data_IF_147665829696
#
_entry.id   IF_147665829696
#
_cell.length_a   1.000
_cell.length_b   1.000
_cell.length_c   1.000
_cell.angle_alpha   90.00
_cell.angle_beta   90.00
_cell.angle_gamma   90.00
#
_symmetry.space_group_name_H-M   'P 1'
#
loop_
_entity.id
_entity.type
_entity.pdbx_description
1 polymer ?
#
# COMPACT_ATOMS: atom_id res chain seq x y z
N UNK A 1 -15.19 10.77 -18.10
CA UNK A 1 -15.42 11.09 -16.31
C UNK A 1 -14.00 12.13 -16.37
N UNK A 2 -14.26 12.89 -15.35
CA UNK A 2 -13.40 13.61 -15.01
C UNK A 2 -12.47 13.05 -13.83
N UNK A 3 -11.23 13.24 -13.72
CA UNK A 3 -10.22 12.66 -12.50
C UNK A 3 -9.73 13.33 -11.65
N UNK A 4 -10.13 13.64 -10.36
CA UNK A 4 -9.70 14.58 -9.44
C UNK A 4 -7.95 13.67 -8.75
N UNK A 5 -7.53 14.52 -8.83
CA UNK A 5 -5.84 13.98 -8.30
C UNK A 5 -6.38 13.84 -6.82
N UNK A 6 -5.52 12.37 -6.21
CA UNK A 6 -5.80 12.13 -4.75
C UNK A 6 -4.25 12.04 -4.60
N UNK A 7 -3.46 12.91 -3.47
CA UNK A 7 -2.62 12.84 -3.45
C UNK A 7 -1.29 13.68 -4.24
N UNK A 8 -0.09 13.08 -4.15
CA UNK A 8 0.84 13.81 -5.01
C UNK A 8 1.08 12.75 -6.17
N UNK A 9 1.27 12.39 -7.01
CA UNK A 9 1.40 12.11 -8.37
C UNK A 9 3.17 11.86 -8.00
N UNK A 10 3.47 11.05 -9.12
CA UNK A 10 4.89 10.56 -8.86
C UNK A 10 5.42 9.94 -10.40
N UNK A 11 6.76 9.67 -10.59
CA UNK A 11 6.86 8.99 -11.61
C UNK A 11 8.51 8.01 -11.56
N UNK A 12 9.08 6.98 -12.15
CA UNK A 12 10.52 6.47 -12.19
C UNK A 12 10.46 5.89 -13.01
N UNK A 13 11.69 5.49 -14.00
CA UNK A 13 11.88 5.14 -15.16
C UNK A 13 11.72 3.63 -15.03
N UNK A 14 11.73 3.00 -16.17
CA UNK A 14 11.79 1.82 -16.89
C UNK A 14 12.45 1.35 -17.67
N UNK A 15 12.88 0.24 -17.99
CA UNK A 15 13.67 -0.05 -19.11
C UNK A 15 13.56 -1.26 -20.08
N UNK A 16 14.03 -1.55 -20.95
CA UNK A 16 13.91 -3.09 -21.80
C UNK A 16 14.26 -4.43 -20.49
N UNK A 17 13.33 -5.68 -20.95
CA UNK A 17 13.90 -6.62 -20.23
C UNK A 17 13.84 -6.70 -19.14
N UNK A 18 13.62 -5.28 -18.26
CA UNK A 18 13.73 -5.97 -16.55
C UNK A 18 12.51 -5.12 -15.86
N UNK A 19 12.11 -5.44 -14.76
CA UNK A 19 11.14 -4.31 -13.99
C UNK A 19 11.35 -3.72 -13.24
N UNK A 20 11.27 -2.46 -13.09
CA UNK A 20 11.62 -1.40 -12.38
C UNK A 20 10.24 -1.20 -11.60
N UNK A 21 10.39 -0.72 -10.38
CA UNK A 21 9.32 -0.90 -8.79
C UNK A 21 9.62 0.82 -8.90
N UNK A 22 8.37 1.71 -8.39
CA UNK A 22 8.49 2.76 -7.65
C UNK A 22 8.97 2.90 -6.35
N UNK A 23 8.90 3.36 -5.48
CA UNK A 23 8.58 3.53 -4.45
C UNK A 23 7.06 3.38 -3.88
N UNK A 24 7.12 2.99 -2.37
CA UNK A 24 5.75 2.89 -2.02
C UNK A 24 4.71 3.98 -1.63
N UNK A 25 3.30 3.77 -1.77
CA UNK A 25 2.61 4.95 -1.61
C UNK A 25 1.31 4.07 -0.96
N UNK A 26 0.72 4.87 0.46
CA UNK A 26 -0.66 4.68 1.01
C UNK A 26 -1.67 4.43 -0.01
N UNK A 27 -2.87 3.92 0.28
CA UNK A 27 -3.60 3.44 -0.87
C UNK A 27 -4.45 4.78 -0.07
N UNK A 28 -5.09 5.84 -0.71
CA UNK A 28 -5.97 6.78 -0.33
C UNK A 28 -7.21 6.62 -1.18
N UNK A 29 -6.91 6.30 -2.78
CA UNK A 29 -8.23 6.24 -3.50
C UNK A 29 -8.29 4.61 -4.02
N UNK A 30 -9.32 4.56 -4.55
CA UNK A 30 -9.90 3.23 -5.29
C UNK A 30 -9.41 2.93 -6.92
N UNK A 31 -8.50 3.93 -7.34
CA UNK A 31 -7.73 4.13 -8.38
C UNK A 31 -6.90 5.19 -8.67
N UNK A 32 -5.89 4.19 -9.50
CA UNK A 32 -4.51 4.72 -9.88
C UNK A 32 -4.58 4.93 -11.55
N UNK A 33 -4.29 5.99 -11.70
CA UNK A 33 -4.24 6.61 -13.46
C UNK A 33 -2.00 6.03 -13.27
N UNK A 34 -2.30 5.70 -14.52
CA UNK A 34 -0.70 5.74 -15.17
C UNK A 34 -0.78 6.26 -16.10
N UNK A 35 0.63 6.87 -16.91
CA UNK A 35 0.87 7.67 -18.29
C UNK A 35 2.39 6.77 -17.90
N UNK A 36 2.59 6.08 -19.54
CA UNK A 36 3.94 5.58 -19.92
C UNK A 36 4.37 6.55 -21.42
N UNK A 37 5.24 6.91 -20.82
CA UNK A 37 6.24 7.79 -21.69
C UNK A 37 7.66 7.91 -21.71
N UNK A 38 7.75 7.86 -23.38
CA UNK A 38 9.10 7.38 -24.02
C UNK A 38 9.02 6.05 -24.77
N UNK A 39 8.42 5.13 -24.25
CA UNK A 39 8.09 3.60 -24.52
C UNK A 39 6.58 3.21 -23.91
N UNK A 40 6.28 2.08 -24.45
CA UNK A 40 5.03 1.33 -23.81
C UNK A 40 5.65 0.34 -22.60
N UNK A 41 4.87 0.13 -21.90
CA UNK A 41 5.06 -0.38 -20.21
C UNK A 41 3.83 -1.68 -20.35
N UNK A 42 4.47 -2.38 -19.85
CA UNK A 42 3.63 -3.68 -18.75
C UNK A 42 3.65 -3.06 -17.30
N UNK A 43 2.44 -3.26 -17.01
CA UNK A 43 2.66 -2.61 -15.83
C UNK A 43 1.81 -3.52 -14.47
N UNK A 44 2.34 -3.65 -13.38
CA UNK A 44 1.36 -4.63 -12.24
C UNK A 44 1.54 -3.48 -11.05
N UNK A 45 0.39 -3.65 -9.98
CA UNK A 45 0.82 -3.37 -9.11
C UNK A 45 -0.10 -4.29 -7.64
N UNK A 46 0.43 -3.69 -6.80
CA UNK A 46 0.70 -4.73 -5.31
C UNK A 46 1.45 -4.17 -4.44
N UNK A 47 1.64 -4.91 -2.99
CA UNK A 47 2.36 -4.81 -2.19
C UNK A 47 3.79 -5.12 -2.78
N UNK A 48 4.13 -6.38 -3.35
CA UNK A 48 5.65 -6.55 -3.83
C UNK A 48 5.42 -6.92 -5.74
N UNK A 49 5.15 -5.49 -6.32
CA UNK A 49 4.43 -6.05 -7.83
C UNK A 49 6.09 -6.21 -8.61
N UNK A 50 6.14 -7.17 -9.50
CA UNK A 50 7.45 -7.25 -10.25
C UNK A 50 6.74 -7.41 -12.01
N UNK A 51 6.50 -6.59 -12.40
CA UNK A 51 5.88 -6.69 -13.94
C UNK A 51 6.75 -7.20 -14.94
N UNK A 52 5.71 -7.79 -15.88
CA UNK A 52 6.13 -8.96 -16.99
C UNK A 52 5.25 -8.50 -18.19
N UNK A 53 6.04 -9.08 -19.19
CA UNK A 53 5.20 -8.86 -20.24
C UNK A 53 3.61 -9.55 -20.36
N UNK A 54 3.37 -10.16 -19.46
CA UNK A 54 1.74 -10.94 -19.44
C UNK A 54 1.11 -9.66 -18.69
N UNK A 55 1.62 -8.76 -17.86
CA UNK A 55 0.38 -7.61 -17.09
C UNK A 55 0.06 -6.91 -17.97
N UNK A 56 -0.68 -5.82 -17.26
CA UNK A 56 -1.16 -4.69 -18.02
C UNK A 56 -0.15 -4.21 -19.29
N UNK A 57 -0.72 -3.87 -20.42
CA UNK A 57 -0.03 -2.98 -21.23
C UNK A 57 -0.39 -1.52 -21.45
N UNK A 58 0.13 -0.50 -21.53
CA UNK A 58 0.29 0.83 -21.50
C UNK A 58 0.99 0.97 -22.78
N UNK A 59 0.44 1.42 -24.05
CA UNK A 59 1.00 1.96 -25.03
C UNK A 59 1.89 3.28 -24.61
N UNK A 60 2.52 3.41 -25.44
CA UNK A 60 3.59 4.96 -25.14
C UNK A 60 3.01 6.40 -25.84
N UNK A 61 2.95 7.07 -24.85
CA UNK A 61 1.80 8.31 -24.81
C UNK A 61 0.54 8.30 -24.15
N UNK A 62 0.00 6.81 -24.08
CA UNK A 62 -1.09 6.30 -23.30
C UNK A 62 -1.37 6.43 -22.19
N UNK A 63 -2.58 6.30 -21.79
CA UNK A 63 -2.85 6.58 -20.13
C UNK A 63 -3.99 5.49 -20.25
N UNK A 64 -3.61 4.83 -18.85
CA UNK A 64 -4.76 3.48 -18.39
C UNK A 64 -4.84 4.27 -16.66
N UNK A 65 -6.22 3.79 -16.15
CA UNK A 65 -6.37 3.17 -15.07
C UNK A 65 -6.64 2.04 -14.42
N UNK A 66 -6.07 1.81 -13.66
CA UNK A 66 -5.87 0.71 -12.32
C UNK A 66 -6.87 0.70 -11.01
N UNK A 67 -7.44 -0.60 -11.27
CA UNK A 67 -7.91 -0.31 -9.54
C UNK A 67 -7.06 -0.30 -8.51
N UNK A 68 -7.63 0.11 -7.11
CA UNK A 68 -6.66 -0.44 -5.66
C UNK A 68 -7.72 -0.19 -5.10
N UNK A 69 -7.32 -1.58 -3.91
CA UNK A 69 -8.16 -1.66 -3.07
C UNK A 69 -8.00 -0.69 -1.42
N UNK A 70 -8.70 0.27 -1.43
CA UNK A 70 -8.32 1.41 0.01
C UNK A 70 -9.07 0.45 1.31
N UNK A 71 -7.86 0.48 1.74
CA UNK A 71 -8.35 -0.30 3.17
C UNK A 71 -7.27 0.28 4.34
N UNK A 72 -8.12 0.59 5.62
CA UNK A 72 -7.62 1.08 6.72
C UNK A 72 -8.12 0.75 7.65
N UNK A 73 -7.73 0.73 8.72
CA UNK A 73 -8.43 0.46 10.48
C UNK A 73 -7.37 1.16 11.49
N UNK A 74 -8.43 1.84 11.98
CA UNK A 74 -7.27 2.57 13.44
C UNK A 74 -6.91 1.84 14.13
N UNK A 75 -5.59 2.04 14.91
CA UNK A 75 -4.75 1.23 15.80
C UNK A 75 -5.06 1.71 17.52
N UNK A 76 -5.42 1.08 18.33
CA UNK A 76 -5.67 0.84 19.61
C UNK A 76 -4.22 0.45 20.38
N UNK A 77 -3.37 -0.45 19.73
CA UNK A 77 -1.96 -0.64 20.53
C UNK A 77 -1.07 -1.19 19.75
N UNK A 78 0.12 -1.21 19.79
CA UNK A 78 1.27 -1.34 19.37
C UNK A 78 2.49 -2.05 20.17
N UNK A 79 2.81 -3.65 20.22
CA UNK A 79 3.40 -4.02 20.47
C UNK A 79 5.06 -4.05 19.98
N UNK A 80 6.09 -3.67 20.93
CA UNK A 80 7.68 -3.82 19.85
C UNK A 80 8.36 -4.81 19.84
N UNK A 81 8.90 -5.01 18.95
CA UNK A 81 10.27 -6.39 19.44
C UNK A 81 10.55 -6.52 17.99
N UNK A 82 11.37 -7.79 18.09
CA UNK A 82 12.04 -8.10 16.40
C UNK A 82 11.14 -8.52 15.57
N UNK A 83 10.13 -8.21 15.49
CA UNK A 83 8.44 -8.28 14.97
C UNK A 83 7.44 -7.36 15.70
N UNK A 84 6.69 -6.30 14.71
CA UNK A 84 5.65 -5.53 15.40
C UNK A 84 4.06 -6.08 15.63
N UNK A 85 3.71 -5.98 16.17
CA UNK A 85 2.26 -6.38 16.42
C UNK A 85 0.99 -5.32 16.98
N UNK A 86 0.72 -4.78 15.78
CA UNK A 86 -0.71 -3.94 15.72
C UNK A 86 -1.75 -4.62 16.57
N UNK A 87 -2.57 -4.01 17.35
CA UNK A 87 -3.63 -4.01 18.05
C UNK A 87 -4.71 -3.54 17.20
N UNK A 88 -5.78 -3.26 16.94
CA UNK A 88 -7.16 -2.98 16.16
C UNK A 88 -8.43 -2.59 17.30
N UNK A 89 -9.22 -1.78 17.18
CA UNK A 89 -10.44 -1.93 18.08
C UNK A 89 -11.22 -3.21 18.28
N UNK A 90 -11.73 -3.71 19.45
CA UNK A 90 -12.56 -4.53 19.32
C UNK A 90 -13.62 -4.54 18.10
N UNK A 91 -14.30 -5.46 17.27
CA UNK A 91 -15.32 -5.78 16.98
C UNK A 91 -15.10 -5.51 15.70
N UNK A 92 -13.53 -4.84 14.99
CA UNK A 92 -13.71 -4.48 14.04
C UNK A 92 -12.66 -5.05 13.09
N UNK A 93 -13.36 -5.85 11.58
CA UNK A 93 -12.78 -6.44 10.60
C UNK A 93 -11.39 -6.00 10.46
N UNK A 94 -10.49 -6.87 10.17
CA UNK A 94 -9.34 -6.57 9.61
C UNK A 94 -9.26 -6.83 7.69
N UNK A 95 -9.35 -5.90 7.06
CA UNK A 95 -9.72 -6.07 5.78
C UNK A 95 -7.90 -6.33 5.29
N UNK A 96 -6.89 -6.92 5.60
CA UNK A 96 -5.63 -7.05 5.49
C UNK A 96 -5.62 -8.53 5.47
N UNK A 97 -4.65 -9.21 4.84
CA UNK A 97 -3.98 -11.01 4.80
C UNK A 97 -2.48 -11.17 5.12
N UNK A 98 -2.47 -11.97 5.40
CA UNK A 98 -0.84 -12.60 5.37
C UNK A 98 -0.19 -12.15 4.25
N UNK A 99 0.73 -11.73 3.86
CA UNK A 99 1.59 -10.97 2.64
C UNK A 99 0.98 -9.77 2.18
N UNK A 100 0.15 -9.08 2.52
CA UNK A 100 -0.80 -7.64 2.36
C UNK A 100 1.08 -6.77 2.78
N UNK A 101 0.76 -5.68 2.01
CA UNK A 101 1.59 -4.65 2.75
C UNK A 101 0.83 -3.44 3.50
N UNK A 102 1.65 -3.18 4.55
CA UNK A 102 0.84 -1.92 5.41
C UNK A 102 1.42 -0.97 5.64
N UNK A 103 1.11 0.37 5.99
CA UNK A 103 2.16 1.58 6.45
C UNK A 103 1.10 2.08 7.59
N UNK A 104 1.77 2.19 9.03
CA UNK A 104 1.67 2.81 9.69
C UNK A 104 2.15 4.31 10.18
N UNK A 105 1.07 5.07 10.37
CA UNK A 105 0.84 6.55 10.49
C UNK A 105 -0.40 7.00 11.45
N UNK A 106 0.24 8.47 11.89
CA UNK A 106 -0.43 9.13 13.16
C UNK A 106 0.16 8.80 14.32
N UNK A 107 1.16 8.16 14.64
CA UNK A 107 1.69 8.22 15.91
C UNK A 107 3.37 8.96 15.88
N UNK A 108 3.62 8.75 17.30
CA UNK A 108 4.68 9.43 17.37
C UNK A 108 6.30 8.75 16.89
N UNK A 109 6.21 7.39 17.55
CA UNK A 109 7.32 6.82 17.71
C UNK A 109 7.35 5.68 16.60
N UNK A 110 5.97 5.17 16.52
CA UNK A 110 5.83 3.42 16.12
C UNK A 110 5.30 4.23 14.39
N UNK A 111 5.40 5.15 13.73
CA UNK A 111 5.23 4.68 12.37
C UNK A 111 5.86 3.98 11.45
N UNK A 112 6.16 3.52 10.66
CA UNK A 112 6.37 2.50 9.56
C UNK A 112 5.93 2.27 8.19
N UNK A 113 6.65 2.15 7.56
CA UNK A 113 6.43 2.51 6.06
C UNK A 113 6.33 1.15 5.24
N UNK A 114 5.61 0.77 4.44
CA UNK A 114 5.23 -0.26 3.65
C UNK A 114 6.03 -1.82 4.12
N UNK A 115 5.54 -2.45 5.29
CA UNK A 115 5.71 -3.46 5.80
C UNK A 115 4.76 -4.74 5.65
N UNK A 116 5.23 -6.17 5.29
CA UNK A 116 4.60 -7.10 4.79
C UNK A 116 3.91 -7.63 6.31
N UNK A 117 2.76 -7.90 6.12
CA UNK A 117 1.87 -8.94 7.16
C UNK A 117 2.28 -10.25 6.94
N UNK A 118 2.82 -10.34 8.19
CA UNK A 118 3.20 -11.83 8.51
C UNK A 118 2.32 -12.96 9.11
N UNK A 119 0.94 -12.47 9.88
CA UNK A 119 0.15 -12.94 10.63
C UNK A 119 -1.29 -12.76 10.98
N UNK A 120 -2.25 -12.74 10.91
CA UNK A 120 -3.65 -11.96 11.68
C UNK A 120 -4.18 -12.77 12.40
N UNK A 121 -4.23 -12.45 13.60
CA UNK A 121 -5.20 -13.42 14.61
C UNK A 121 -6.00 -12.64 15.50
N UNK A 122 -7.87 -13.43 14.92
CA UNK A 122 -8.79 -12.57 15.04
C UNK A 122 -9.48 -13.16 16.39
N UNK A 123 -8.35 -13.90 17.15
CA UNK A 123 -9.25 -14.58 18.23
C UNK A 123 -8.11 -14.21 19.53
N UNK A 124 -7.60 -13.01 19.47
CA UNK A 124 -6.60 -12.83 20.86
C UNK A 124 -7.35 -12.10 21.44
N UNK A 125 -7.50 -12.25 22.79
CA UNK A 125 -8.44 -11.49 23.89
C UNK A 125 -9.16 -12.73 24.66
N UNK A 126 -9.80 -12.03 26.02
CA UNK A 126 -10.84 -12.51 26.73
C UNK A 126 -12.01 -12.97 25.89
N UNK A 127 -12.82 -14.30 26.30
CA UNK A 127 -13.99 -14.48 25.83
C UNK A 127 -14.79 -13.68 26.04
N UNK A 128 -15.23 -13.70 24.74
CA UNK A 128 -16.41 -12.56 24.65
C UNK A 128 -16.15 -10.96 24.16
N UNK A 129 -14.53 -11.20 24.24
CA UNK A 129 -13.62 -9.81 23.75
C UNK A 129 -12.55 -10.20 22.63
N UNK A 130 -13.09 -10.34 21.68
CA UNK A 130 -11.89 -10.07 20.86
C UNK A 130 -11.02 -9.20 19.75
N UNK A 131 -9.76 -8.85 20.40
CA UNK A 131 -9.01 -7.79 19.66
C UNK A 131 -8.18 -8.68 18.38
N UNK A 132 -8.85 -8.34 17.23
CA UNK A 132 -7.80 -8.55 16.13
C UNK A 132 -6.29 -8.12 16.09
N UNK A 133 -5.51 -8.84 15.89
CA UNK A 133 -3.47 -8.21 16.00
C UNK A 133 -3.23 -8.56 14.80
N UNK A 134 -2.56 -8.44 14.25
CA UNK A 134 -1.73 -8.55 13.28
C UNK A 134 -0.08 -7.96 13.74
N UNK A 135 0.72 -8.93 13.04
CA UNK A 135 1.94 -9.13 13.08
C UNK A 135 2.56 -8.47 11.90
N UNK A 136 3.29 -7.26 11.65
CA UNK A 136 4.08 -6.99 10.25
C UNK A 136 5.90 -7.26 10.58
N UNK A 137 6.26 -7.33 9.50
CA UNK A 137 7.70 -7.57 9.45
C UNK A 137 8.37 -6.39 9.72
N UNK A 138 8.48 -5.68 11.37
CA UNK A 138 8.96 -4.76 11.29
C UNK A 138 9.88 -4.44 12.58
N UNK A 139 10.71 -4.30 12.66
CA UNK A 139 11.80 -4.55 13.93
C UNK A 139 11.52 -3.03 14.95
N UNK A 140 11.00 -3.40 15.69
CA UNK A 140 10.49 -2.33 16.50
C UNK A 140 11.49 -2.19 18.04
N UNK A 141 11.85 -3.03 18.51
CA UNK A 141 12.90 -3.45 19.92
C UNK A 141 13.46 -2.06 20.12
N UNK A 142 13.75 -1.64 18.58
CA UNK A 142 14.70 0.03 19.66
C UNK A 142 13.63 0.92 20.32
N UNK A 143 12.11 1.02 19.96
CA UNK A 143 11.20 1.57 20.61
C UNK A 143 10.85 1.42 21.63
N UNK A 144 11.31 2.50 23.17
CA UNK A 144 11.38 1.96 24.17
C UNK A 144 10.09 3.00 24.95
N UNK A 145 9.10 3.84 23.92
CA UNK A 145 8.04 4.63 24.03
C UNK A 145 6.79 3.83 23.99
N UNK A 146 5.66 4.09 25.34
CA UNK A 146 4.63 3.09 25.01
C UNK A 146 3.64 3.73 23.67
N UNK A 147 3.13 2.99 23.31
CA UNK A 147 2.55 3.23 22.15
C UNK A 147 0.74 3.95 23.15
N UNK A 148 1.13 5.49 22.59
CA UNK A 148 0.04 6.15 22.86
C UNK A 148 -0.41 6.84 21.97
N UNK A 149 -1.18 6.66 20.60
CA UNK A 149 -1.64 7.86 19.58
C UNK A 149 -2.89 7.28 19.02
N UNK A 150 -4.20 8.44 19.86
CA UNK A 150 -5.50 8.01 19.40
C UNK A 150 -5.69 8.04 17.53
N UNK A 151 -4.64 8.75 17.21
CA UNK A 151 -5.79 8.86 15.61
C UNK A 151 -4.33 8.45 14.88
N UNK A 152 -3.91 7.34 15.27
CA UNK A 152 -3.22 6.29 14.10
C UNK A 152 -4.01 5.62 13.46
N UNK A 153 -3.24 5.16 12.23
CA UNK A 153 -4.21 4.05 11.40
C UNK A 153 -3.26 3.44 10.65
N UNK A 154 -3.50 2.00 10.32
CA UNK A 154 -2.87 1.74 9.75
C UNK A 154 -3.59 1.45 8.22
N UNK A 155 -3.03 1.65 7.22
CA UNK A 155 -2.99 1.53 5.46
C UNK A 155 -2.33 0.66 4.87
N UNK A 156 -3.19 -0.10 3.89
CA UNK A 156 -2.83 -1.01 2.71
C UNK A 156 -1.78 0.29 1.99
N UNK A 157 -0.22 -0.49 1.26
CA UNK A 157 0.32 0.45 0.86
C UNK A 157 1.19 -0.70 -0.29
N UNK A 158 1.56 -0.08 -1.15
CA UNK A 158 1.23 -0.68 -2.82
C UNK A 158 2.43 -0.42 -3.49
N UNK A 159 3.09 -0.49 -4.23
CA UNK A 159 3.79 -0.14 -5.09
C UNK A 159 3.42 -0.57 -6.72
N UNK A 160 4.07 0.07 -7.90
CA UNK A 160 3.89 0.03 -8.91
C UNK A 160 5.37 -0.54 -9.61
N UNK A 161 5.40 -1.42 -10.47
CA UNK A 161 6.24 -2.08 -11.45
C UNK A 161 5.57 -1.76 -12.67
N UNK A 162 6.70 -1.70 -13.74
CA UNK A 162 6.79 -1.57 -14.92
C UNK A 162 7.78 -2.47 -15.73
N UNK A 163 7.49 -3.08 -16.65
CA UNK A 163 8.50 -3.81 -17.75
C UNK A 163 8.06 -3.02 -18.77
N UNK A 164 9.14 -2.90 -19.64
CA UNK A 164 9.12 -2.15 -20.88
C UNK A 164 9.72 -2.90 -22.19
N UNK A 165 9.46 -2.74 -23.55
CA UNK A 165 10.10 -3.36 -24.56
C UNK A 165 11.09 -2.05 -25.03
N UNK A 166 11.57 -0.76 -24.24
CA UNK A 166 12.03 0.37 -24.84
C UNK A 166 12.37 0.44 -22.96
N UNK A 167 13.41 1.93 -23.39
CA UNK A 167 13.39 2.90 -21.80
C UNK A 167 12.54 3.95 -22.28
N UNK A 168 11.53 4.42 -20.75
CA UNK A 168 10.92 5.15 -20.35
C UNK A 168 10.52 5.65 -19.51
N UNK A 169 9.37 6.40 -18.95
CA UNK A 169 8.90 7.00 -17.60
C UNK A 169 7.75 6.58 -17.60
N UNK A 170 7.32 5.72 -16.58
CA UNK A 170 6.30 5.69 -15.99
C UNK A 170 5.47 6.42 -14.95
N UNK A 171 4.89 7.78 -14.76
CA UNK A 171 3.96 8.79 -14.12
C UNK A 171 2.66 7.70 -13.63
N UNK A 172 2.69 8.11 -12.27
CA UNK A 172 1.76 7.50 -11.60
C UNK A 172 0.33 8.01 -10.31
N UNK A 173 -1.01 8.25 -10.64
CA UNK A 173 -0.99 9.48 -9.22
C UNK A 173 -2.49 8.60 -9.04
N UNK A 174 -2.57 8.74 -7.74
CA UNK A 174 -4.38 7.93 -6.99
C UNK A 174 -5.49 9.09 -7.83
N UNK A 175 -6.19 8.82 -8.19
CA UNK A 175 -7.43 9.91 -8.51
C UNK A 175 -8.76 9.15 -8.26
N UNK A 176 -9.87 10.25 -8.13
CA UNK A 176 -10.97 10.03 -7.23
C UNK A 176 -11.46 10.27 -9.29
N UNK A 177 -12.55 9.14 -9.44
CA UNK A 177 -13.09 9.36 -10.95
C UNK A 177 -14.51 10.03 -10.00
N UNK A 178 -14.88 11.13 -10.65
CA UNK A 178 -16.64 11.67 -10.27
C UNK A 178 -17.28 11.31 -11.54
N UNK A 179 -18.07 10.48 -10.72
CA UNK A 179 -19.62 9.97 -11.66
C UNK A 179 -19.96 11.32 -12.60
N UNK A 180 -20.03 11.49 -13.37
CA UNK A 180 -21.19 13.10 -13.33
C UNK A 180 -22.61 11.93 -13.25
N UNK A 181 -22.86 13.03 -12.45
CA UNK A 181 -24.41 13.36 -11.92
C UNK A 181 -25.57 13.41 -13.02
#
# INVERSE_FOLDING_TARGET
>A
MAHKPVGTGSSFAFSAGAASTSNSFSVQSNVLRVVAVGAAAHVSVGGNPSASNGDYYVPSGGTATLALTKASNRVVGVTTGATTVITVPEGTQVPFGVGDFVTLSGSTYHNFDHKEVLSVDTSSGVQGYHQTRMTVNYDSSGISTAFGAPDASVTNSNKVSAYGAGSGTLYYQQVQISGDA
#
